data_IF_800848993709
#
_entry.id   IF_800848993709
#
_cell.length_a   1.000
_cell.length_b   1.000
_cell.length_c   1.000
_cell.angle_alpha   90.00
_cell.angle_beta   90.00
_cell.angle_gamma   90.00
#
_symmetry.space_group_name_H-M   'P 1'
#
loop_
_entity.id
_entity.type
_entity.pdbx_description
1 polymer ?
#
# COMPACT_ATOMS: atom_id res chain seq x y z
N UNK A 1 9.76 6.01 -0.41
CA UNK A 1 9.93 4.38 -0.61
C UNK A 1 10.35 3.77 0.05
N UNK A 2 11.55 4.19 0.78
CA UNK A 2 12.33 2.93 2.28
C UNK A 2 11.26 3.13 2.99
N UNK A 3 10.11 4.28 3.29
CA UNK A 3 9.30 3.86 4.40
C UNK A 3 7.72 3.00 4.26
N UNK A 4 7.87 3.60 2.84
CA UNK A 4 6.83 2.47 2.13
C UNK A 4 6.94 0.79 1.92
N UNK A 5 8.07 0.83 1.97
CA UNK A 5 8.72 -1.01 1.95
C UNK A 5 8.68 -1.27 3.32
N UNK A 6 9.25 -0.38 4.25
CA UNK A 6 8.93 -0.88 5.74
C UNK A 6 7.30 -0.78 6.37
N UNK A 7 6.36 0.14 5.87
CA UNK A 7 5.13 -0.28 6.08
C UNK A 7 4.60 -1.82 5.43
N UNK A 8 5.04 -1.85 3.83
CA UNK A 8 4.76 -3.45 3.31
C UNK A 8 5.35 -4.03 4.80
N UNK A 9 6.59 -4.68 4.54
CA UNK A 9 7.12 -5.34 5.34
C UNK A 9 6.17 -5.44 6.95
N UNK A 10 5.81 -4.59 7.73
CA UNK A 10 4.85 -4.46 8.87
C UNK A 10 3.26 -5.06 8.56
N UNK A 11 2.95 -4.42 7.50
CA UNK A 11 1.33 -5.16 6.97
C UNK A 11 1.80 -6.36 6.85
N UNK A 12 2.61 -7.22 6.01
CA UNK A 12 2.72 -8.84 5.66
C UNK A 12 2.97 -9.19 6.79
N UNK A 13 3.86 -8.74 7.90
CA UNK A 13 4.19 -9.38 8.88
C UNK A 13 3.29 -10.00 9.77
N UNK A 14 2.07 -8.61 10.11
CA UNK A 14 1.03 -8.41 11.09
C UNK A 14 -0.25 -9.88 10.08
N UNK A 15 -0.56 -9.38 8.74
CA UNK A 15 -1.43 -10.60 8.03
C UNK A 15 -0.15 -10.81 6.80
N UNK A 16 -0.03 -12.49 7.15
CA UNK A 16 0.60 -12.79 5.89
C UNK A 16 -0.82 -13.23 5.22
N UNK A 17 -0.20 -12.95 3.23
CA UNK A 17 -1.30 -13.47 2.65
C UNK A 17 -0.62 -14.97 2.15
N UNK A 18 -1.97 -15.76 1.75
CA UNK A 18 -1.84 -17.62 1.25
C UNK A 18 -1.05 -17.63 -0.05
N UNK A 19 -1.40 -16.09 -0.73
CA UNK A 19 -0.61 -16.31 -2.24
C UNK A 19 -0.01 -15.24 -2.61
N UNK A 20 1.10 -15.03 -3.29
CA UNK A 20 1.74 -14.09 -3.74
C UNK A 20 1.01 -13.06 -4.00
N UNK A 21 0.19 -12.88 -5.05
CA UNK A 21 -0.76 -11.78 -5.00
C UNK A 21 -1.58 -11.72 -3.89
N UNK A 22 -1.66 -9.96 -3.98
CA UNK A 22 -2.29 -9.49 -2.99
C UNK A 22 -3.75 -9.05 -3.30
N UNK A 23 -5.07 -9.29 -2.64
CA UNK A 23 -6.42 -8.89 -2.88
C UNK A 23 -6.64 -7.87 -3.59
N UNK A 24 -7.45 -7.05 -4.49
CA UNK A 24 -7.52 -5.69 -4.74
C UNK A 24 -8.11 -4.95 -3.48
N UNK A 25 -8.68 -5.27 -2.91
CA UNK A 25 -9.01 -4.66 -1.46
C UNK A 25 -8.01 -4.23 -0.62
N UNK A 26 -7.05 -5.31 -0.45
CA UNK A 26 -5.80 -5.23 0.23
C UNK A 26 -5.09 -4.42 0.26
N UNK A 27 -4.62 -4.29 -1.77
CA UNK A 27 -3.66 -3.49 -2.19
C UNK A 27 -4.60 -1.83 -2.01
N UNK A 28 -6.08 -1.77 -1.98
CA UNK A 28 -6.23 -0.34 -2.05
C UNK A 28 -6.49 0.16 -0.26
N UNK A 29 -6.72 -0.99 0.60
CA UNK A 29 -6.09 -0.26 1.90
C UNK A 29 -4.41 -0.05 2.07
N UNK A 30 -3.61 -1.08 1.35
CA UNK A 30 -1.96 -0.48 1.50
C UNK A 30 -2.18 0.87 0.92
N UNK A 31 -2.29 0.92 -0.11
CA UNK A 31 -2.36 2.28 -0.54
C UNK A 31 -2.30 3.88 0.04
N UNK A 32 -3.58 3.50 0.56
CA UNK A 32 -3.89 4.61 1.41
C UNK A 32 -2.86 4.94 2.88
N UNK A 33 -1.77 4.04 2.66
CA UNK A 33 -0.45 4.22 4.32
C UNK A 33 0.52 4.58 3.62
N UNK A 34 0.69 4.26 2.21
CA UNK A 34 2.06 4.57 1.24
C UNK A 34 2.21 6.15 1.12
N UNK A 35 3.47 6.82 1.12
CA UNK A 35 3.78 8.07 0.39
C UNK A 35 3.63 7.74 -0.89
N UNK A 36 4.29 6.60 -1.87
CA UNK A 36 4.13 6.63 -3.44
C UNK A 36 2.73 5.37 -3.50
N UNK A 37 1.42 5.59 -3.08
CA UNK A 37 0.86 4.36 -3.72
C UNK A 37 1.08 3.78 -5.30
N UNK A 38 1.19 5.01 -6.09
CA UNK A 38 1.61 3.90 -7.73
C UNK A 38 3.03 3.11 -7.40
N UNK A 39 3.78 3.10 -6.46
CA UNK A 39 4.83 2.45 -6.61
C UNK A 39 4.13 0.66 -5.67
N UNK A 40 3.38 0.76 -5.03
CA UNK A 40 3.05 -0.36 -4.42
C UNK A 40 3.30 -1.54 -5.37
N UNK A 41 2.92 -1.84 -6.66
CA UNK A 41 3.21 -3.09 -7.37
C UNK A 41 5.01 -3.16 -7.42
N UNK A 42 5.35 -2.46 -8.10
CA UNK A 42 7.06 -1.81 -8.12
C UNK A 42 7.49 -2.66 -6.90
N UNK A 43 7.56 -2.33 -5.98
CA UNK A 43 7.74 -2.59 -4.38
C UNK A 43 7.68 -3.44 -3.89
N UNK A 44 6.80 -4.45 -4.08
CA UNK A 44 6.13 -6.08 -3.96
C UNK A 44 7.19 -6.64 -4.64
N UNK A 45 7.32 -6.44 -5.86
CA UNK A 45 8.17 -7.16 -7.34
C UNK A 45 9.53 -7.07 -6.80
N UNK A 46 9.90 -5.67 -6.30
CA UNK A 46 11.36 -5.48 -5.75
C UNK A 46 11.62 -6.05 -4.06
N UNK A 47 10.53 -6.02 -3.33
CA UNK A 47 10.90 -6.91 -2.20
C UNK A 47 10.86 -8.39 -2.45
N UNK A 48 10.17 -9.09 -3.18
CA UNK A 48 10.19 -10.30 -3.66
C UNK A 48 12.09 -10.74 -4.08
N UNK A 49 12.06 -9.86 -5.09
CA UNK A 49 13.62 -9.99 -6.15
C UNK A 49 14.71 -9.82 -5.13
N UNK A 50 14.43 -8.83 -3.91
CA UNK A 50 15.94 -8.48 -2.77
C UNK A 50 15.30 -9.73 -1.84
N UNK A 51 14.55 -10.79 -1.77
CA UNK A 51 14.56 -11.71 -0.47
C UNK A 51 14.04 -11.26 0.04
N UNK A 52 13.29 -10.09 0.46
CA UNK A 52 12.57 -9.74 1.89
C UNK A 52 11.64 -10.18 2.09
N UNK A 53 10.60 -10.55 0.93
CA UNK A 53 9.73 -11.12 1.22
C UNK A 53 10.05 -12.98 0.38
N UNK A 54 8.97 -13.85 1.68
CA UNK A 54 8.77 -15.15 0.88
C UNK A 54 7.41 -14.99 0.03
N UNK A 55 7.26 -15.72 -1.01
CA UNK A 55 6.40 -15.82 -2.04
C UNK A 55 5.27 -16.39 -1.85
N UNK A 56 5.21 -17.60 -0.63
CA UNK A 56 4.27 -18.53 -0.24
C UNK A 56 4.60 -19.09 1.05
N UNK A 57 3.51 -18.54 1.90
CA UNK A 57 2.87 -17.39 2.30
C UNK A 57 3.72 -16.01 1.91
N UNK A 58 2.80 -15.12 1.59
CA UNK A 58 3.40 -13.82 1.10
C UNK A 58 3.52 -12.98 2.61
N UNK A 59 5.10 -13.29 3.09
CA UNK A 59 5.48 -12.49 4.37
C UNK A 59 6.99 -12.05 4.43
N UNK A 60 7.12 -11.41 5.22
CA UNK A 60 8.77 -10.96 5.43
C UNK A 60 9.47 -12.46 5.51
N UNK A 61 10.65 -12.33 5.06
CA UNK A 61 11.95 -13.50 5.28
C UNK A 61 12.71 -12.51 6.46
N UNK A 62 12.71 -13.20 7.63
CA UNK A 62 13.08 -12.33 9.06
C UNK A 62 14.58 -12.00 8.87
N UNK A 63 15.31 -12.72 8.11
CA UNK A 63 16.82 -12.17 7.94
C UNK A 63 16.97 -11.03 7.06
N UNK A 64 16.76 -10.94 6.40
CA UNK A 64 16.64 -10.29 5.01
C UNK A 64 15.86 -9.15 5.36
N UNK A 65 14.62 -9.23 5.83
CA UNK A 65 13.56 -8.11 6.46
C UNK A 65 14.39 -6.92 7.64
N UNK A 66 15.01 -7.77 8.84
CA UNK A 66 15.72 -7.17 9.50
C UNK A 66 17.07 -6.34 9.15
N UNK A 67 17.78 -7.32 8.15
CA UNK A 67 18.80 -6.16 8.00
C UNK A 67 18.73 -4.87 7.10
N UNK A 68 17.54 -4.99 5.99
CA UNK A 68 17.02 -4.11 5.42
C UNK A 68 16.15 -2.90 6.63
N UNK A 69 15.77 -3.50 7.43
CA UNK A 69 15.06 -2.53 8.86
C UNK A 69 15.94 -1.71 9.77
N UNK A 70 17.10 -2.21 9.96
CA UNK A 70 18.69 -1.75 10.66
C UNK A 70 19.14 -1.56 9.96
N UNK A 71 19.71 -1.23 8.44
CA UNK A 71 20.54 -0.38 7.29
C UNK A 71 20.29 0.68 7.74
N UNK A 72 21.63 1.91 7.82
CA UNK A 72 21.05 3.08 7.45
C UNK A 72 20.42 3.36 5.74
N UNK A 73 19.31 4.32 6.06
CA UNK A 73 18.92 4.88 5.13
C UNK A 73 19.19 4.65 4.10
N UNK A 74 20.36 5.69 3.85
CA UNK A 74 21.33 5.43 2.11
C UNK A 74 21.55 4.14 1.74
N UNK A 75 21.86 3.12 3.11
CA UNK A 75 22.24 1.76 2.51
C UNK A 75 20.63 0.94 2.18
N UNK A 76 19.61 1.30 2.86
CA UNK A 76 18.09 0.31 2.17
C UNK A 76 17.77 1.01 0.87
N UNK A 77 18.00 2.62 0.82
CA UNK A 77 17.73 3.06 -0.53
C UNK A 77 18.14 2.80 -1.72
N UNK A 78 19.68 2.40 -1.78
CA UNK A 78 20.89 1.64 -2.54
C UNK A 78 20.34 0.41 -2.68
N UNK A 79 20.06 -0.59 -1.50
CA UNK A 79 19.60 -1.65 -1.86
C UNK A 79 18.31 -1.66 -2.92
N UNK A 80 17.53 -0.99 -2.75
CA UNK A 80 16.11 -1.09 -3.21
C UNK A 80 17.07 -0.40 -4.92
N UNK A 81 17.36 0.39 -5.10
CA UNK A 81 17.77 1.02 -6.61
C UNK A 81 18.44 -0.25 -7.12
N UNK A 82 19.42 -0.60 -6.68
CA UNK A 82 19.82 -1.90 -6.90
C UNK A 82 18.95 -3.01 -7.64
N UNK A 83 18.00 -3.54 -6.21
CA UNK A 83 17.10 -4.77 -6.86
C UNK A 83 16.33 -3.90 -7.87
N UNK A 84 15.95 -3.05 -8.39
CA UNK A 84 15.37 -2.31 -9.05
C UNK A 84 16.07 -2.58 -10.24
N UNK A 85 16.95 -1.84 -10.35
CA UNK A 85 18.12 -2.02 -11.66
C UNK A 85 18.42 -3.47 -11.86
N UNK A 86 18.30 -4.53 -11.51
CA UNK A 86 18.61 -6.06 -11.63
C UNK A 86 17.29 -6.60 -11.80
N UNK A 87 16.24 -6.04 -11.22
CA UNK A 87 14.89 -6.82 -11.41
C UNK A 87 15.06 -7.08 -12.74
N UNK A 88 14.25 -8.58 -12.85
CA UNK A 88 13.17 -9.30 -14.38
C UNK A 88 11.70 -9.50 -13.41
N UNK A 89 11.73 -9.35 -12.31
CA UNK A 89 10.18 -9.20 -12.04
C UNK A 89 9.28 -8.34 -12.43
N UNK A 90 9.95 -7.62 -12.64
CA UNK A 90 9.78 -6.04 -12.90
C UNK A 90 9.67 -5.64 -14.49
N UNK A 91 8.60 -4.96 -14.93
CA UNK A 91 8.82 -4.57 -16.25
C UNK A 91 8.49 -3.25 -16.42
N UNK A 92 9.03 -2.17 -16.43
CA UNK A 92 8.56 -0.80 -16.30
C UNK A 92 7.71 -0.32 -17.93
N UNK A 93 8.18 -1.33 -19.06
CA UNK A 93 7.02 -1.01 -19.99
C UNK A 93 5.48 -1.73 -19.83
N UNK A 94 5.65 -2.83 -19.43
CA UNK A 94 4.10 -3.35 -18.62
C UNK A 94 3.06 -2.48 -17.49
N UNK A 95 4.06 -1.83 -17.37
CA UNK A 95 3.70 -0.62 -16.22
C UNK A 95 3.15 0.35 -16.60
N UNK A 96 3.26 0.64 -17.97
CA UNK A 96 2.67 2.04 -18.38
C UNK A 96 1.15 1.74 -18.52
N UNK A 97 0.85 2.62 -18.46
CA UNK A 97 -1.03 2.63 -18.15
C UNK A 97 -1.90 2.45 -18.90
N UNK A 98 -1.36 2.43 -20.28
CA UNK A 98 -2.23 2.17 -21.41
C UNK A 98 -1.89 1.33 -22.70
N UNK A 99 -0.34 0.70 -22.03
CA UNK A 99 0.30 -0.28 -22.82
C UNK A 99 -0.56 -1.67 -22.84
N UNK A 100 -0.86 -2.71 -23.16
CA UNK A 100 -1.18 -3.83 -23.40
C UNK A 100 -0.13 -4.61 -24.60
N UNK A 101 0.02 -5.96 -24.07
CA UNK A 101 0.71 -6.80 -24.62
C UNK A 101 -0.18 -7.47 -26.03
N UNK A 102 -0.28 -7.86 -27.10
CA UNK A 102 -0.85 -8.34 -28.09
C UNK A 102 -0.97 -9.97 -27.94
N UNK A 103 -0.15 -10.52 -27.12
CA UNK A 103 -0.38 -11.58 -26.79
C UNK A 103 0.30 -12.37 -25.28
N UNK A 104 0.45 -13.34 -24.77
CA UNK A 104 0.67 -13.77 -23.87
C UNK A 104 2.03 -12.81 -22.99
N UNK A 105 2.84 -12.60 -23.55
CA UNK A 105 4.50 -12.40 -23.02
C UNK A 105 4.43 -10.96 -24.22
N UNK A 106 4.93 -10.03 -23.02
CA UNK A 106 5.71 -8.56 -23.48
C UNK A 106 6.78 -9.03 -24.15
N UNK A 107 7.39 -7.93 -25.33
CA UNK A 107 8.08 -7.99 -26.35
C UNK A 107 9.42 -7.85 -26.33
N UNK A 108 9.05 -7.16 -25.02
CA UNK A 108 10.55 -6.18 -24.32
C UNK A 108 11.22 -7.48 -23.34
N UNK A 109 12.75 -7.18 -23.60
CA UNK A 109 13.31 -7.81 -22.22
C UNK A 109 13.80 -6.50 -21.43
N UNK A 110 12.64 -6.87 -19.97
CA UNK A 110 12.81 -5.77 -18.84
C UNK A 110 14.27 -4.81 -18.53
N UNK A 111 14.88 -5.70 -18.43
CA UNK A 111 16.84 -5.45 -18.06
C UNK A 111 17.57 -4.31 -19.13
N UNK A 112 17.00 -4.89 -20.57
CA UNK A 112 17.69 -4.28 -21.87
C UNK A 112 17.11 -3.21 -22.06
N UNK A 113 15.49 -3.27 -21.88
CA UNK A 113 15.15 -2.26 -22.46
C UNK A 113 15.28 -1.27 -21.47
N UNK A 114 15.33 -1.30 -19.75
CA UNK A 114 15.67 -0.34 -18.61
C UNK A 114 17.31 -0.26 -19.02
N UNK A 115 18.43 -0.41 -19.28
CA UNK A 115 19.46 -0.32 -18.97
C UNK A 115 19.94 0.86 -20.68
N UNK A 116 18.79 0.25 -21.36
CA UNK A 116 19.09 1.31 -22.66
C UNK A 116 18.61 2.68 -22.87
N UNK A 117 17.19 2.56 -21.37
CA UNK A 117 16.63 3.90 -20.93
C UNK A 117 18.66 5.01 -19.89
N UNK A 118 18.32 3.73 -19.54
CA UNK A 118 19.43 4.29 -18.21
C UNK A 118 20.69 5.36 -19.03
N UNK A 119 21.15 4.20 -20.44
CA UNK A 119 22.32 4.87 -20.78
C UNK A 119 21.78 6.25 -21.44
N UNK A 120 20.69 6.25 -22.08
CA UNK A 120 20.59 8.05 -22.73
C UNK A 120 20.54 9.02 -21.25
N UNK A 121 20.05 8.77 -20.17
CA UNK A 121 19.88 9.62 -19.05
C UNK A 121 21.27 9.95 -18.58
N UNK A 122 22.28 8.94 -18.75
CA UNK A 122 24.10 9.09 -18.45
C UNK A 122 24.53 9.92 -19.21
N UNK A 123 23.87 10.29 -20.53
CA UNK A 123 24.37 11.60 -21.33
C UNK A 123 24.12 13.17 -20.83
N UNK A 124 23.15 13.46 -19.79
CA UNK A 124 22.55 14.22 -19.34
C UNK A 124 23.67 14.68 -17.85
N UNK A 125 23.75 16.12 -17.46
CA UNK A 125 24.81 16.38 -16.27
C UNK A 125 23.76 15.92 -14.91
N UNK A 126 23.87 15.32 -14.01
CA UNK A 126 22.65 15.36 -12.85
C UNK A 126 23.15 16.73 -12.37
N UNK A 127 21.66 17.01 -11.16
CA UNK A 127 21.63 18.09 -10.88
C UNK A 127 21.36 19.22 -11.74
N UNK A 128 21.01 19.37 -13.02
CA UNK A 128 20.43 20.22 -13.88
C UNK A 128 18.95 19.67 -14.08
N UNK A 129 17.97 21.08 -14.21
CA UNK A 129 16.83 20.65 -14.61
C UNK A 129 16.88 20.67 -16.47
N UNK A 130 15.89 19.45 -17.00
CA UNK A 130 15.59 19.43 -18.28
C UNK A 130 14.10 19.51 -18.34
N UNK A 131 13.81 19.82 -19.50
CA UNK A 131 12.23 20.20 -20.12
C UNK A 131 12.32 18.31 -20.85
N UNK A 132 11.31 17.41 -20.24
CA UNK A 132 11.02 16.50 -20.56
C UNK A 132 10.78 16.23 -21.31
N UNK A 133 9.98 17.05 -22.38
CA UNK A 133 10.08 16.36 -23.77
C UNK A 133 10.66 16.98 -25.02
N UNK A 134 11.95 17.85 -24.42
CA UNK A 134 12.80 17.87 -25.10
C UNK A 134 13.53 17.19 -25.37
N UNK A 135 14.16 16.71 -23.95
CA UNK A 135 14.86 14.93 -23.48
C UNK A 135 14.43 14.32 -25.03
N UNK A 136 12.92 14.03 -24.68
CA UNK A 136 12.25 12.73 -25.00
C UNK A 136 12.39 12.85 -26.90
N UNK A 137 12.01 14.22 -27.87
CA UNK A 137 12.12 14.57 -28.60
C UNK A 137 14.25 14.17 -29.24
N UNK A 138 14.55 14.58 -28.42
CA UNK A 138 16.27 14.65 -28.68
C UNK A 138 16.72 12.95 -28.72
N UNK A 139 16.14 12.15 -27.78
CA UNK A 139 16.24 10.82 -28.04
C UNK A 139 15.46 9.95 -28.77
N UNK A 140 14.45 10.54 -29.77
CA UNK A 140 13.59 10.10 -30.69
C UNK A 140 14.31 10.52 -32.36
N UNK A 141 15.19 11.95 -32.17
CA UNK A 141 15.93 11.69 -32.95
C UNK A 141 17.39 10.92 -33.71
N UNK A 142 18.25 11.26 -32.35
CA UNK A 142 19.46 10.37 -32.45
C UNK A 142 19.25 8.78 -32.14
N UNK A 143 18.36 8.76 -31.11
CA UNK A 143 18.89 6.89 -30.44
C UNK A 143 17.23 6.68 -30.65
N UNK A 144 16.59 6.18 -32.02
CA UNK A 144 14.92 5.88 -31.89
C UNK A 144 14.72 4.71 -31.30
N UNK A 145 16.00 3.94 -31.98
CA UNK A 145 15.74 2.43 -31.24
C UNK A 145 16.56 2.10 -30.22
N UNK A 146 16.54 2.91 -29.41
CA UNK A 146 17.44 2.22 -27.95
C UNK A 146 16.65 1.20 -27.49
N UNK A 147 15.26 0.90 -27.83
CA UNK A 147 14.64 -0.56 -27.08
C UNK A 147 14.88 -1.47 -28.11
N UNK A 148 15.10 -1.44 -29.04
CA UNK A 148 14.55 -2.58 -30.04
C UNK A 148 15.79 -2.82 -31.13
N UNK A 149 16.93 -3.91 -30.44
CA UNK A 149 18.01 -4.47 -31.52
C UNK A 149 17.47 -4.64 -32.53
N UNK A 150 18.56 -3.96 -33.68
CA UNK A 150 18.30 -3.98 -35.06
C UNK A 150 16.99 -2.91 -35.28
N UNK A 151 16.13 -1.87 -34.38
CA UNK A 151 15.39 -1.03 -35.46
C UNK A 151 14.32 -2.08 -35.80
N UNK A 152 13.81 -2.72 -35.47
CA UNK A 152 12.30 -3.01 -36.56
C UNK A 152 11.14 -2.76 -35.20
N UNK A 153 10.64 -1.52 -35.94
CA UNK A 153 9.43 -1.12 -35.38
C UNK A 153 8.48 -1.97 -35.73
N UNK A 154 7.98 -2.81 -36.97
CA UNK A 154 7.19 -3.77 -37.34
C UNK A 154 7.10 -4.85 -36.26
N UNK A 155 7.98 -5.22 -35.55
CA UNK A 155 8.18 -6.63 -34.89
C UNK A 155 7.26 -6.18 -33.27
N UNK A 156 7.50 -5.46 -32.53
CA UNK A 156 6.39 -5.43 -31.39
C UNK A 156 4.94 -5.58 -31.58
N UNK A 157 4.01 -6.47 -31.13
CA UNK A 157 2.99 -6.57 -31.09
C UNK A 157 2.24 -5.98 -29.55
N UNK A 158 2.23 -4.39 -29.37
CA UNK A 158 1.93 -3.83 -28.45
C UNK A 158 0.10 -3.41 -28.80
N UNK A 159 -0.90 -2.82 -27.86
CA UNK A 159 -2.06 -2.35 -28.05
C UNK A 159 -2.08 -1.34 -26.92
N UNK A 160 -3.30 -0.07 -27.22
CA UNK A 160 -3.50 0.63 -26.50
C UNK A 160 -4.69 0.43 -25.41
N UNK A 161 -5.50 0.64 -24.73
CA UNK A 161 -6.28 0.42 -23.86
C UNK A 161 -7.65 0.48 -24.70
N UNK A 162 -7.81 0.47 -25.68
CA UNK A 162 -9.05 0.42 -26.57
C UNK A 162 -8.94 -0.79 -27.37
N UNK A 163 -7.47 -1.36 -27.32
CA UNK A 163 -7.14 -2.88 -28.04
C UNK A 163 -6.68 -2.82 -29.22
N UNK A 164 -5.98 -1.08 -29.91
CA UNK A 164 -5.91 -0.79 -31.30
C UNK A 164 -4.37 -1.28 -31.01
N UNK A 165 -3.65 -1.66 -32.22
CA UNK A 165 -2.49 -1.86 -32.62
C UNK A 165 -1.29 -1.00 -32.74
N UNK A 166 -0.06 -1.10 -31.71
CA UNK A 166 0.27 0.13 -31.56
C UNK A 166 1.96 -0.14 -32.84
N UNK A 167 1.65 -0.38 -34.12
CA UNK A 167 2.88 -0.98 -34.67
C UNK A 167 3.60 0.25 -35.67
N UNK A 168 4.60 0.04 -35.71
CA UNK A 168 5.43 1.18 -36.79
C UNK A 168 6.12 2.15 -35.88
N UNK A 169 6.62 3.05 -36.88
CA UNK A 169 7.52 4.31 -36.22
C UNK A 169 6.25 5.62 -36.05
N UNK A 170 4.92 5.58 -36.09
CA UNK A 170 4.50 6.79 -36.39
C UNK A 170 3.94 6.58 -35.05
N UNK A 171 3.80 5.07 -34.48
CA UNK A 171 3.57 5.11 -32.64
C UNK A 171 4.28 5.22 -31.50
N UNK A 172 5.80 5.93 -31.97
CA UNK A 172 7.10 5.74 -30.99
C UNK A 172 6.90 6.51 -30.03
N UNK A 173 5.63 7.88 -29.78
CA UNK A 173 5.58 8.58 -28.92
C UNK A 173 4.41 7.68 -27.98
N UNK A 174 3.93 7.04 -28.33
CA UNK A 174 3.11 5.97 -27.62
C UNK A 174 3.65 4.59 -26.73
N UNK A 175 4.58 4.49 -27.66
CA UNK A 175 5.19 3.37 -26.79
C UNK A 175 7.11 3.86 -26.09
N UNK A 176 7.65 4.30 -27.49
CA UNK A 176 9.03 4.51 -26.47
C UNK A 176 8.89 6.07 -26.10
N UNK A 177 8.36 6.78 -26.35
CA UNK A 177 8.47 7.89 -25.44
C UNK A 177 7.71 7.97 -24.14
N UNK A 178 6.47 7.14 -24.21
CA UNK A 178 5.65 6.70 -23.09
C UNK A 178 6.31 5.64 -21.96
N UNK A 179 7.42 5.12 -22.64
CA UNK A 179 8.44 4.78 -21.80
C UNK A 179 8.98 5.23 -20.85
N UNK A 180 9.69 6.01 -21.68
CA UNK A 180 10.75 6.99 -20.91
C UNK A 180 9.74 8.37 -20.18
N UNK A 181 8.91 8.67 -20.51
CA UNK A 181 7.82 9.43 -18.81
C UNK A 181 7.84 8.72 -18.30
N UNK A 182 7.07 7.27 -18.51
CA UNK A 182 6.91 6.19 -17.30
C UNK A 182 7.71 6.38 -16.19
N UNK A 183 9.74 6.14 -17.15
CA UNK A 183 10.86 5.58 -16.38
C UNK A 183 11.18 6.68 -15.18
N UNK A 184 11.16 7.93 -15.81
CA UNK A 184 11.41 9.53 -15.15
C UNK A 184 10.39 9.64 -14.09
N UNK A 185 8.99 9.78 -14.06
CA UNK A 185 7.80 9.97 -13.66
C UNK A 185 7.41 9.23 -12.55
N UNK A 186 8.03 7.93 -12.96
CA UNK A 186 7.72 6.75 -11.91
C UNK A 186 8.94 5.78 -10.95
N UNK A 187 9.39 4.79 -11.72
CA UNK A 187 10.48 4.13 -10.71
C UNK A 187 12.10 5.36 -10.78
N UNK A 188 12.10 5.96 -11.78
CA UNK A 188 13.45 6.90 -11.27
C UNK A 188 12.62 7.77 -9.83
N UNK A 189 11.84 8.52 -10.04
CA UNK A 189 10.99 9.64 -9.16
C UNK A 189 10.64 9.01 -7.40
N UNK A 190 10.27 7.53 -7.98
CA UNK A 190 9.65 7.06 -6.79
C UNK A 190 10.85 6.73 -5.43
N UNK A 191 11.89 6.06 -6.13
CA UNK A 191 13.30 6.09 -5.90
C UNK A 191 14.26 6.67 -5.38
N UNK A 192 13.94 8.19 -5.79
CA UNK A 192 14.38 9.45 -5.58
C UNK A 192 15.66 9.91 -5.97
N UNK A 193 15.75 8.67 -7.34
CA UNK A 193 16.65 9.13 -8.43
C UNK A 193 16.55 10.18 -9.23
N UNK A 194 15.13 10.88 -9.72
CA UNK A 194 14.88 11.75 -10.07
C UNK A 194 14.04 12.84 -9.03
N UNK A 195 14.02 13.73 -9.43
CA UNK A 195 12.90 14.85 -9.13
C UNK A 195 11.91 15.05 -10.31
N UNK A 196 10.72 15.34 -10.21
CA UNK A 196 10.17 16.07 -10.76
C UNK A 196 9.48 17.63 -10.96
N UNK A 197 9.29 17.64 -11.97
CA UNK A 197 8.79 19.69 -11.98
C UNK A 197 7.38 19.75 -12.63
N UNK A 198 6.80 20.63 -12.21
CA UNK A 198 5.20 20.90 -12.75
C UNK A 198 4.82 21.93 -12.18
N UNK A 199 3.87 22.91 -12.29
CA UNK A 199 3.78 24.41 -12.20
C UNK A 199 2.67 24.15 -11.05
N UNK A 200 1.15 23.46 -10.96
CA UNK A 200 0.61 23.25 -9.81
C UNK A 200 0.50 21.21 -9.94
N UNK A 201 -0.17 20.46 -8.77
CA UNK A 201 -0.11 19.24 -8.52
C UNK A 201 -0.85 18.22 -9.62
N UNK A 202 -2.13 19.64 -10.54
CA UNK A 202 -3.01 19.16 -11.22
C UNK A 202 -2.57 19.18 -12.70
N UNK A 203 -0.99 19.54 -12.62
CA UNK A 203 -0.74 19.79 -14.12
C UNK A 203 0.61 19.22 -14.41
N UNK A 204 0.27 18.38 -15.76
CA UNK A 204 1.36 17.32 -16.00
C UNK A 204 2.59 18.22 -15.57
N UNK A 205 3.71 16.70 -15.62
CA UNK A 205 4.89 16.86 -15.57
C UNK A 205 6.13 17.49 -16.87
N UNK A 206 6.27 18.49 -16.31
CA UNK A 206 6.99 19.34 -17.66
C UNK A 206 8.75 19.08 -17.52
N UNK A 207 9.45 19.14 -16.48
CA UNK A 207 10.45 18.93 -15.84
C UNK A 207 11.07 17.81 -15.77
N UNK A 208 12.51 17.85 -15.70
CA UNK A 208 13.14 16.86 -14.52
C UNK A 208 14.35 16.93 -14.27
N UNK A 209 14.77 16.66 -13.11
CA UNK A 209 16.47 16.49 -12.34
C UNK A 209 16.81 15.22 -12.11
N UNK A 210 18.33 14.81 -12.71
CA UNK A 210 18.78 13.65 -12.02
C UNK A 210 19.23 13.91 -10.48
N UNK A 211 19.00 13.40 -9.51
CA UNK A 211 19.15 13.36 -7.98
C UNK A 211 20.15 12.78 -7.51
N UNK A 212 20.84 13.18 -6.41
CA UNK A 212 21.90 12.44 -5.72
C UNK A 212 21.92 10.77 -5.71
N UNK A 213 20.22 10.47 -5.52
CA UNK A 213 20.67 8.45 -5.57
C UNK A 213 21.10 8.23 -6.96
N UNK A 214 20.92 8.76 -8.10
CA UNK A 214 20.84 8.69 -9.26
C UNK A 214 22.76 7.84 -9.61
N UNK A 215 23.26 8.34 -8.75
CA UNK A 215 24.66 7.75 -8.78
C UNK A 215 24.89 6.48 -8.50
N UNK A 216 24.00 5.53 -7.88
CA UNK A 216 23.75 4.03 -7.53
C UNK A 216 24.22 3.40 -8.71
N UNK A 217 22.75 4.28 -9.63
CA UNK A 217 22.38 3.17 -11.04
C UNK A 217 23.58 3.41 -11.91
N UNK A 218 24.41 4.24 -11.79
CA UNK A 218 25.60 3.71 -12.68
C UNK A 218 27.29 3.38 -12.21
N UNK A 219 27.15 3.54 -10.80
CA UNK A 219 28.29 3.62 -9.54
C UNK A 219 27.76 2.27 -8.72
N UNK A 220 28.41 0.51 -8.57
CA UNK A 220 28.00 -0.03 -7.86
C UNK A 220 28.61 0.81 -6.32
N UNK A 221 29.36 1.17 -6.01
CA UNK A 221 30.51 1.55 -5.13
C UNK A 221 29.85 3.51 -4.48
N UNK A 222 28.67 4.28 -5.38
CA UNK A 222 27.88 5.43 -5.09
C UNK A 222 27.45 4.41 -3.48
N UNK A 223 27.71 5.72 -2.98
CA UNK A 223 26.99 5.96 -1.32
C UNK A 223 25.72 6.80 -1.44
N UNK A 224 24.30 6.56 -0.78
CA UNK A 224 23.99 7.96 -0.32
C UNK A 224 23.78 7.84 0.89
N UNK A 225 24.23 9.67 1.18
CA UNK A 225 24.17 9.85 2.26
C UNK A 225 23.47 10.88 2.84
N UNK A 226 22.69 9.74 3.97
CA UNK A 226 20.97 10.51 4.42
C UNK A 226 21.75 10.59 5.63
N UNK A 227 20.56 12.30 6.51
CA UNK A 227 20.99 12.11 7.78
C UNK A 227 20.23 10.93 8.30
N UNK A 228 21.24 10.24 9.69
CA UNK A 228 20.20 9.35 10.67
C UNK A 228 18.88 10.13 11.42
N UNK A 229 18.10 8.91 11.43
CA UNK A 229 16.51 9.34 12.05
C UNK A 229 16.80 9.46 13.37
N UNK A 230 16.00 10.00 13.98
CA UNK A 230 16.04 11.30 15.37
C UNK A 230 14.71 11.41 15.86
N UNK A 231 13.24 10.92 14.98
CA UNK A 231 11.52 11.31 15.33
C UNK A 231 11.51 10.37 16.73
N UNK A 232 10.85 10.90 17.08
CA UNK A 232 9.77 10.46 18.68
C UNK A 232 8.61 9.65 18.67
N UNK A 233 8.50 8.84 18.96
CA UNK A 233 6.75 8.15 19.10
C UNK A 233 6.11 9.12 20.36
N UNK A 234 4.87 9.24 20.29
CA UNK A 234 4.29 9.75 21.35
C UNK A 234 2.87 8.51 21.89
N UNK A 235 3.11 8.18 22.96
CA UNK A 235 2.05 7.11 23.34
C UNK A 235 1.54 8.07 24.16
N UNK A 236 -0.09 7.50 24.03
CA UNK A 236 -1.32 7.79 25.17
C UNK A 236 -1.66 6.84 25.84
N UNK A 237 -2.08 7.41 26.88
CA UNK A 237 -2.95 6.30 28.16
C UNK A 237 -4.02 5.69 27.27
N UNK A 238 -4.42 5.60 26.31
CA UNK A 238 -5.67 5.68 25.68
C UNK A 238 -5.06 4.57 24.20
N UNK A 239 -3.45 3.90 24.17
CA UNK A 239 -3.42 3.24 23.63
C UNK A 239 -3.44 3.88 22.05
N UNK A 240 -3.27 5.01 22.16
CA UNK A 240 -3.04 5.81 20.97
C UNK A 240 -1.10 6.10 20.70
N UNK A 241 -1.00 5.84 19.35
CA UNK A 241 0.57 6.01 19.23
C UNK A 241 1.03 7.07 17.96
N UNK A 242 1.11 7.97 18.21
CA UNK A 242 1.79 8.86 17.00
C UNK A 242 3.47 8.58 16.64
N UNK A 243 3.45 8.25 15.78
CA UNK A 243 5.04 8.14 15.17
C UNK A 243 5.39 9.21 14.28
N UNK A 244 5.99 9.99 14.47
CA UNK A 244 6.90 10.56 13.36
C UNK A 244 7.66 10.15 12.53
N UNK A 245 7.52 11.10 11.19
CA UNK A 245 7.98 10.54 9.75
C UNK A 245 9.49 10.34 10.02
N UNK A 246 9.94 10.73 10.84
CA UNK A 246 11.51 10.88 10.79
C UNK A 246 11.91 9.80 11.91
N UNK A 247 10.62 8.95 12.42
CA UNK A 247 11.26 7.90 13.91
C UNK A 247 11.83 6.78 12.87
N UNK A 248 12.95 6.12 13.76
CA UNK A 248 13.94 5.24 12.80
C UNK A 248 13.08 3.54 12.46
N UNK A 249 13.12 3.31 10.96
CA UNK A 249 12.18 2.48 10.66
C UNK A 249 12.26 1.04 11.53
N UNK A 250 13.32 0.42 11.85
CA UNK A 250 12.75 -0.48 13.20
C UNK A 250 11.67 -0.39 14.06
N UNK A 251 11.65 1.16 14.62
CA UNK A 251 10.49 0.89 15.54
C UNK A 251 9.17 1.37 14.80
N UNK A 252 9.11 1.87 13.69
CA UNK A 252 8.11 2.11 12.88
C UNK A 252 7.43 0.73 12.86
N UNK A 253 8.47 -0.21 12.35
CA UNK A 253 7.84 -1.72 11.55
C UNK A 253 7.59 -2.32 13.20
N UNK A 254 7.78 -2.03 14.29
CA UNK A 254 7.86 -2.82 15.48
C UNK A 254 6.28 -2.38 16.37
N UNK A 255 5.98 -0.99 15.80
CA UNK A 255 5.04 -0.55 16.09
C UNK A 255 3.55 -0.91 15.38
N UNK A 256 3.85 -0.36 14.06
CA UNK A 256 2.91 -1.04 12.99
C UNK A 256 2.81 -2.06 12.90
N UNK A 257 3.17 -3.48 13.16
CA UNK A 257 3.33 -4.59 13.43
C UNK A 257 1.99 -5.11 14.26
N UNK A 258 1.99 -4.63 15.86
CA UNK A 258 1.22 -4.68 16.71
C UNK A 258 0.29 -3.99 17.22
N UNK A 259 -0.18 -3.17 16.40
CA UNK A 259 -1.44 -1.87 16.29
C UNK A 259 -2.22 -1.94 15.19
N UNK A 260 -3.55 -1.51 15.26
CA UNK A 260 -4.33 -1.05 13.69
C UNK A 260 -3.79 0.46 13.65
N UNK A 261 -4.15 0.33 11.95
CA UNK A 261 -3.65 1.34 11.34
C UNK A 261 -4.81 2.61 11.16
N UNK A 262 -4.42 3.82 11.85
CA UNK A 262 -5.66 4.66 11.65
C UNK A 262 -5.25 5.91 10.16
N UNK A 263 -5.90 6.61 10.18
CA UNK A 263 -5.62 7.69 8.77
C UNK A 263 -4.41 8.47 9.41
N UNK A 264 -3.32 8.78 8.69
CA UNK A 264 -2.28 9.40 8.34
C UNK A 264 -2.53 11.39 9.28
N UNK A 265 -1.41 11.84 10.06
CA UNK A 265 -2.16 13.29 10.22
C UNK A 265 -0.99 13.55 9.77
N UNK A 266 -0.42 15.75 9.62
CA UNK A 266 0.42 15.78 9.17
C UNK A 266 1.62 15.84 10.23
N UNK A 267 1.79 15.44 11.66
CA UNK A 267 2.92 14.88 12.14
C UNK A 267 3.16 13.54 11.97
N UNK A 268 2.61 12.39 11.32
CA UNK A 268 3.16 11.16 11.09
C UNK A 268 1.69 10.63 11.22
N UNK A 269 2.37 8.92 11.42
CA UNK A 269 1.83 7.72 11.51
C UNK A 269 0.86 7.56 12.69
N UNK A 270 -0.10 7.46 12.71
CA UNK A 270 -1.32 7.17 13.50
C UNK A 270 -1.89 5.80 13.68
N UNK A 271 -1.76 5.33 14.86
CA UNK A 271 -1.42 3.96 15.44
C UNK A 271 -2.38 3.83 16.08
N UNK A 272 -3.33 2.67 16.68
CA UNK A 272 -4.12 2.13 17.33
C UNK A 272 -3.98 0.85 18.15
N UNK A 273 -3.34 0.90 19.85
CA UNK A 273 -2.95 -0.70 20.17
C UNK A 273 -5.41 -1.15 20.36
N UNK A 274 -5.42 -2.16 19.60
CA UNK A 274 -6.68 -2.58 20.34
C UNK A 274 -6.81 -4.29 20.37
N UNK A 275 -7.32 -4.77 21.50
CA UNK A 275 -7.78 -6.25 21.07
C UNK A 275 -7.01 -7.37 20.31
N UNK A 276 -7.77 -6.66 18.84
CA UNK A 276 -7.70 -7.14 17.46
C UNK A 276 -5.76 -7.58 17.00
N UNK A 277 -5.44 -5.94 17.35
CA UNK A 277 -4.00 -5.68 17.45
C UNK A 277 -3.13 -6.93 17.65
N UNK A 278 -3.08 -7.07 19.44
CA UNK A 278 -2.35 -7.39 19.96
C UNK A 278 -2.98 -9.05 20.00
N UNK A 279 -4.01 -9.41 19.67
CA UNK A 279 -4.17 -10.88 19.45
C UNK A 279 -3.40 -11.05 17.77
N UNK A 280 -3.26 -10.26 16.85
CA UNK A 280 -2.29 -10.70 15.52
C UNK A 280 -0.80 -10.40 16.08
N UNK A 281 -0.45 -9.72 17.17
CA UNK A 281 1.11 -9.77 17.92
C UNK A 281 1.27 -11.04 18.45
N UNK A 282 0.64 -12.13 19.34
CA UNK A 282 0.57 -13.02 19.37
C UNK A 282 0.61 -14.20 18.66
N UNK A 283 -0.46 -13.97 17.51
CA UNK A 283 0.35 -15.01 16.03
C UNK A 283 1.79 -14.57 15.79
N UNK A 284 1.80 -13.98 15.90
CA UNK A 284 3.83 -13.73 15.59
C UNK A 284 4.16 -14.59 16.37
N UNK A 285 4.14 -14.72 17.53
CA UNK A 285 4.53 -14.92 18.46
C UNK A 285 5.22 -14.21 19.66
N UNK A 286 4.64 -13.06 19.44
CA UNK A 286 5.07 -11.38 20.90
C UNK A 286 4.55 -12.36 21.97
N UNK A 287 4.78 -12.26 22.99
CA UNK A 287 4.02 -12.25 24.11
C UNK A 287 3.71 -11.35 24.78
N UNK A 288 3.78 -10.99 26.03
CA UNK A 288 3.26 -10.26 26.91
C UNK A 288 4.26 -8.73 27.16
N UNK A 289 5.39 -9.12 27.34
CA UNK A 289 6.60 -8.52 27.89
C UNK A 289 7.38 -7.98 26.56
N UNK A 290 7.39 -8.46 25.69
CA UNK A 290 7.62 -8.02 24.30
C UNK A 290 6.95 -7.04 23.70
N UNK A 291 5.27 -6.67 24.02
CA UNK A 291 4.58 -5.75 23.33
C UNK A 291 5.20 -5.13 24.63
N UNK A 292 5.18 -4.74 25.94
CA UNK A 292 5.47 -4.08 26.85
C UNK A 292 7.00 -3.07 26.36
N UNK A 293 7.84 -3.93 26.04
CA UNK A 293 9.13 -3.79 25.81
C UNK A 293 9.04 -2.58 25.24
N UNK A 294 8.40 -3.08 23.75
CA UNK A 294 8.95 -2.40 22.39
C UNK A 294 7.45 -0.92 22.93
N UNK A 295 6.73 -1.23 23.05
CA UNK A 295 6.26 0.27 24.13
C UNK A 295 7.21 1.31 24.78
N UNK A 296 7.91 0.49 25.45
CA UNK A 296 8.56 1.10 26.40
C UNK A 296 9.62 1.77 26.12
N UNK A 297 10.97 1.00 24.97
CA UNK A 297 11.73 1.86 24.17
C UNK A 297 10.68 2.28 22.78
N UNK A 298 9.98 2.69 22.61
CA UNK A 298 9.15 3.61 21.60
C UNK A 298 9.02 4.87 22.92
N UNK A 299 8.40 4.55 23.71
CA UNK A 299 7.96 5.88 24.35
C UNK A 299 9.34 6.92 25.19
N UNK A 300 9.92 6.21 24.75
CA UNK A 300 11.60 6.42 25.88
C UNK A 300 11.39 6.78 27.03
N UNK A 301 10.40 5.53 27.76
CA UNK A 301 10.52 5.49 29.12
C UNK A 301 9.06 4.79 30.44
N UNK A 302 8.60 4.86 31.10
CA UNK A 302 7.62 4.00 31.40
C UNK A 302 6.46 4.10 31.17
N UNK A 303 5.57 3.51 30.67
CA UNK A 303 4.50 3.42 30.05
C UNK A 303 3.05 3.58 31.13
N UNK A 304 1.80 4.65 30.48
CA UNK A 304 0.98 4.62 31.90
C UNK A 304 0.67 3.50 32.35
N UNK A 305 0.38 3.47 33.84
CA UNK A 305 0.01 2.59 34.33
C UNK A 305 -1.46 1.87 33.72
N UNK A 306 -2.11 2.59 33.11
CA UNK A 306 -3.60 2.15 32.97
C UNK A 306 -3.12 1.23 31.19
N UNK A 307 -2.49 1.58 30.45
CA UNK A 307 -1.75 0.94 29.54
C UNK A 307 -1.30 -0.43 29.85
N UNK A 308 -0.62 -0.60 30.67
CA UNK A 308 -0.18 -1.83 30.98
C UNK A 308 -0.86 -2.58 31.79
N UNK A 309 -2.19 -1.69 32.23
CA UNK A 309 -3.13 -2.61 32.96
C UNK A 309 -4.35 -3.06 31.89
N UNK A 310 -4.12 -2.41 31.24
CA UNK A 310 -5.14 -3.15 29.42
C UNK A 310 -4.43 -3.90 29.15
N UNK A 311 -3.15 -3.79 28.57
CA UNK A 311 -2.04 -4.93 27.73
C UNK A 311 -2.21 -6.52 28.64
N UNK A 312 -1.91 -6.41 30.04
CA UNK A 312 -2.26 -7.32 31.00
C UNK A 312 -3.43 -8.36 30.71
N UNK A 313 -4.46 -7.17 31.40
CA UNK A 313 -5.96 -7.61 31.31
C UNK A 313 -6.26 -8.35 30.03
N UNK A 314 -6.10 -8.24 28.94
CA UNK A 314 -6.11 -8.34 27.33
C UNK A 314 -5.25 -10.10 27.33
N UNK A 315 -4.28 -10.19 28.18
CA UNK A 315 -3.44 -10.69 27.93
C UNK A 315 -3.82 -12.06 29.07
N UNK A 316 -4.27 -11.92 30.22
CA UNK A 316 -4.89 -12.95 30.69
C UNK A 316 -6.86 -12.92 30.59
N UNK A 317 -7.34 -12.42 29.92
CA UNK A 317 -8.87 -12.44 29.58
C UNK A 317 -8.92 -12.55 28.14
N UNK A 318 -8.20 -12.43 27.31
CA UNK A 318 -8.65 -12.19 25.60
C UNK A 318 -9.24 -10.78 25.50
N UNK A 319 -10.07 -10.85 24.94
CA UNK A 319 -11.18 -10.10 24.42
C UNK A 319 -12.52 -9.72 25.15
N UNK A 320 -12.16 -9.07 26.20
CA UNK A 320 -13.34 -8.54 27.15
C UNK A 320 -14.62 -7.67 26.78
N UNK A 321 -14.75 -7.00 25.46
CA UNK A 321 -15.61 -5.83 24.81
C UNK A 321 -15.24 -6.09 23.25
N UNK A 322 -16.20 -5.93 22.48
CA UNK A 322 -16.58 -5.66 21.17
C UNK A 322 -17.75 -4.52 20.96
N UNK A 323 -17.15 -3.89 19.89
CA UNK A 323 -18.54 -3.16 19.00
C UNK A 323 -18.74 -3.17 17.81
N UNK A 324 -20.48 -3.59 17.63
CA UNK A 324 -20.43 -4.06 16.34
C UNK A 324 -21.68 -2.85 15.94
N UNK A 325 -21.58 -2.78 14.44
CA UNK A 325 -22.40 -2.16 13.78
C UNK A 325 -23.55 -3.06 13.27
N UNK A 326 -24.68 -2.26 13.63
CA UNK A 326 -26.11 -3.12 13.17
C UNK A 326 -27.34 -2.22 13.53
N UNK A 327 -27.99 -2.63 12.45
CA UNK A 327 -29.60 -2.03 12.40
C UNK A 327 -30.39 -2.98 13.67
N UNK A 328 -31.22 -1.81 14.57
CA UNK A 328 -32.55 -2.76 15.59
C UNK A 328 -33.64 -2.21 14.93
N UNK A 329 -34.32 -3.05 14.62
CA UNK A 329 -35.54 -3.49 14.41
C UNK A 329 -36.00 -3.85 16.12
N UNK A 330 -37.17 -2.39 16.28
CA UNK A 330 -38.17 -2.75 16.92
C UNK A 330 -39.20 -2.60 16.68
N UNK A 331 -39.88 -3.92 17.11
CA UNK A 331 -41.48 -4.35 16.68
C UNK A 331 -42.14 -4.03 17.98
N UNK A 332 -43.45 -3.88 17.78
CA UNK A 332 -44.49 -3.30 18.97
C UNK A 332 -45.23 -4.26 19.77
N UNK A 333 -45.31 -5.45 19.09
CA UNK A 333 -45.74 -6.71 19.53
C UNK A 333 -44.65 -7.91 19.39
N UNK A 334 -44.41 -8.87 20.67
CA UNK A 334 -43.74 -9.86 19.90
C UNK A 334 -44.22 -10.76 19.00
N UNK A 335 -45.32 -10.67 18.98
CA UNK A 335 -45.87 -11.86 18.02
C UNK A 335 -45.91 -11.41 16.73
N UNK A 336 -45.10 -10.30 16.30
CA UNK A 336 -44.56 -9.67 14.95
C UNK A 336 -43.27 -10.15 15.17
N UNK A 337 -42.43 -10.32 15.59
CA UNK A 337 -41.08 -10.40 16.16
C UNK A 337 -41.01 -12.13 15.74
N UNK A 338 -41.95 -13.12 16.96
CA UNK A 338 -42.08 -14.34 16.48
C UNK A 338 -42.65 -14.95 15.10
N UNK A 339 -43.24 -13.86 14.12
CA UNK A 339 -44.08 -14.35 12.58
C UNK A 339 -42.53 -14.41 12.02
N UNK A 340 -41.69 -13.24 12.09
CA UNK A 340 -40.59 -13.05 11.36
C UNK A 340 -39.38 -13.93 11.73
N UNK A 341 -39.63 -14.06 12.60
CA UNK A 341 -38.41 -15.54 12.81
C UNK A 341 -38.81 -16.98 12.58
N UNK A 342 -40.48 -17.09 12.69
CA UNK A 342 -40.63 -18.62 11.99
C UNK A 342 -40.43 -19.02 10.41
N UNK A 343 -40.94 -17.62 9.59
CA UNK A 343 -41.42 -17.52 8.51
C UNK A 343 -39.27 -17.86 7.75
N UNK A 344 -38.97 -18.92 6.84
CA UNK A 344 -37.94 -18.36 6.23
C UNK A 344 -37.34 -17.89 5.62
N UNK A 345 -38.45 -17.31 5.01
CA UNK A 345 -37.94 -15.89 3.94
C UNK A 345 -37.24 -14.97 4.89
N UNK A 346 -37.71 -14.56 5.92
CA UNK A 346 -37.30 -13.23 6.83
C UNK A 346 -35.93 -13.77 7.95
N UNK A 347 -36.40 -15.02 8.63
CA UNK A 347 -34.94 -15.89 9.35
C UNK A 347 -33.61 -15.63 9.57
N UNK A 348 -33.89 -15.82 7.38
CA UNK A 348 -31.87 -15.81 7.18
C UNK A 348 -31.49 -14.26 7.36
N UNK A 349 -32.28 -13.12 7.58
CA UNK A 349 -31.54 -11.73 7.73
C UNK A 349 -31.98 -11.21 9.15
N UNK A 350 -32.17 -12.03 9.78
CA UNK A 350 -32.10 -11.60 11.08
C UNK A 350 -30.87 -11.99 11.80
N UNK A 351 -30.50 -11.40 12.77
CA UNK A 351 -28.98 -11.35 14.01
C UNK A 351 -30.02 -11.86 15.47
N UNK A 352 -28.99 -11.28 16.07
CA UNK A 352 -29.31 -11.83 17.32
C UNK A 352 -30.37 -11.01 18.10
N UNK A 353 -30.88 -11.92 19.27
CA UNK A 353 -32.06 -11.40 19.50
C UNK A 353 -31.74 -10.53 20.59
N UNK A 354 -31.82 -9.33 21.20
CA UNK A 354 -31.79 -8.39 22.29
C UNK A 354 -32.52 -7.81 23.37
N UNK A 355 -33.85 -8.30 22.85
CA UNK A 355 -35.15 -8.77 23.58
C UNK A 355 -36.20 -9.43 23.41
N UNK A 356 -37.22 -9.43 23.78
CA UNK A 356 -38.92 -9.85 23.34
C UNK A 356 -39.32 -9.13 22.25
N UNK A 357 -39.26 -7.86 21.68
CA UNK A 357 -39.52 -6.81 20.82
C UNK A 357 -38.34 -6.40 19.85
N UNK A 358 -36.74 -6.81 20.23
CA UNK A 358 -36.15 -5.91 19.57
C UNK A 358 -35.05 -7.55 18.81
N UNK A 359 -34.16 -6.64 17.96
CA UNK A 359 -33.46 -8.28 16.54
C UNK A 359 -32.54 -6.89 15.96
N UNK A 360 -31.29 -7.34 16.30
CA UNK A 360 -29.90 -7.11 15.71
C UNK A 360 -30.14 -7.51 14.14
N UNK A 361 -29.80 -6.58 13.48
CA UNK A 361 -29.78 -6.96 11.84
C UNK A 361 -28.61 -5.89 11.50
N UNK A 362 -27.88 -6.69 10.12
CA UNK A 362 -26.94 -6.55 9.18
C UNK A 362 -27.63 -5.33 8.57
N UNK A 363 -26.91 -4.47 8.35
CA UNK A 363 -27.37 -3.59 6.98
C UNK A 363 -27.67 -3.81 6.05
N UNK A 364 -26.53 -4.44 5.50
CA UNK A 364 -27.00 -4.98 4.31
C UNK A 364 -27.98 -5.68 3.99
N UNK A 365 -28.90 -6.62 4.87
CA UNK A 365 -29.81 -7.42 4.95
C UNK A 365 -31.19 -6.70 4.91
N UNK A 366 -30.68 -5.49 5.40
CA UNK A 366 -31.80 -4.43 5.56
C UNK A 366 -32.78 -4.88 4.35
N UNK A 367 -33.04 -4.29 2.88
CA UNK A 367 -33.39 -3.82 1.88
C UNK A 367 -34.29 -5.20 1.63
N UNK A 368 -33.80 -6.34 2.20
CA UNK A 368 -34.21 -7.92 1.38
C UNK A 368 -35.42 -8.10 2.50
N UNK A 369 -35.15 -8.09 4.01
CA UNK A 369 -35.68 -8.09 5.14
C UNK A 369 -36.72 -6.99 4.80
N UNK A 370 -36.81 -6.05 4.79
CA UNK A 370 -37.85 -5.21 4.34
C UNK A 370 -39.13 -5.65 3.17
N UNK A 371 -38.57 -6.04 2.08
CA UNK A 371 -39.47 -6.63 1.33
C UNK A 371 -40.15 -8.29 1.11
N UNK A 372 -39.02 -9.00 2.05
CA UNK A 372 -39.65 -10.26 2.46
C UNK A 372 -40.88 -9.99 3.51
N UNK A 373 -40.39 -8.61 4.31
CA UNK A 373 -41.19 -8.61 5.73
C UNK A 373 -42.92 -8.03 4.90
N UNK A 374 -42.83 -7.21 3.75
CA UNK A 374 -44.12 -7.00 3.14
C UNK A 374 -44.25 -7.74 2.22
N UNK A 375 -44.38 -8.67 2.21
CA UNK A 375 -45.13 -10.44 1.64
C UNK A 375 -45.89 -11.05 2.79
N UNK A 376 -44.92 -11.03 3.99
CA UNK A 376 -46.06 -11.46 4.92
C UNK A 376 -46.87 -10.72 5.64
N UNK A 377 -47.43 -9.28 5.33
CA UNK A 377 -48.23 -8.45 5.27
C UNK A 377 -47.44 -7.23 6.54
N UNK A 378 -46.29 -7.00 7.34
CA UNK A 378 -45.63 -6.15 8.07
C UNK A 378 -44.77 -5.73 6.65
N UNK A 379 -44.96 -4.29 7.07
CA UNK A 379 -44.53 -2.79 6.70
C UNK A 379 -43.31 -2.65 7.82
N UNK A 380 -42.22 -2.80 7.10
CA UNK A 380 -41.18 -1.99 8.23
C UNK A 380 -40.72 -0.84 7.53
N UNK A 381 -40.29 0.38 8.09
CA UNK A 381 -39.89 1.93 8.76
C UNK A 381 -38.51 1.49 8.03
N UNK A 382 -37.59 2.42 7.66
CA UNK A 382 -36.58 2.27 7.13
C UNK A 382 -35.45 2.68 8.42
N UNK A 383 -34.33 2.57 8.57
CA UNK A 383 -33.48 2.92 9.29
C UNK A 383 -33.68 4.96 8.79
N UNK A 384 -33.79 5.56 10.29
CA UNK A 384 -33.94 6.60 10.68
C UNK A 384 -32.35 7.68 9.99
N UNK A 385 -32.72 8.20 8.61
CA UNK A 385 -31.30 8.89 7.97
C UNK A 385 -31.17 10.36 8.99
N UNK A 386 -30.51 10.18 10.19
CA UNK A 386 -30.13 11.54 11.18
C UNK A 386 -29.26 12.17 10.61
N UNK A 387 -29.51 12.78 9.47
CA UNK A 387 -28.74 13.57 9.18
C UNK A 387 -29.72 15.42 9.00
N UNK A 388 -30.81 15.05 9.90
CA UNK A 388 -31.42 16.50 10.59
C UNK A 388 -31.05 16.47 11.63
N UNK A 389 -31.10 18.11 11.91
CA UNK A 389 -30.94 18.38 13.06
C UNK A 389 -31.88 18.50 14.44
N UNK A 390 -31.12 18.39 15.49
CA UNK A 390 -31.47 18.64 16.72
C UNK A 390 -32.22 19.92 16.73
N UNK A 391 -33.45 20.07 17.13
CA UNK A 391 -34.13 21.84 16.72
C UNK A 391 -33.12 22.75 18.08
#
# INVERSE_FOLDING_TARGET
>A
IVDDATTLLAALRARPAAQESLPPERMAALRSHLHHPEALDMLLALLLEARMLQPKPLKPAPEAAAAFLEAPDGQALAGLLRSWLGSRRWNDMAAVPHLRPGGSKWPNDPLLSRQAALALLETIPPGEWWNLESFIAEVKAREPSFQRPGGDFESWYLQDAEGAFLRGFEHWDEVEGAFLRYLIQGPLHWLGAADIGRTTEQEPITAFRLASPWQVLISPEAKIDLEPRRGQVTLRADGSLRVSYDAPRVLRYQLARISDWEPRDREGLCYRLTPASLHRASDQGLREYHILRILEEAGAGALPPSLKQAISRWHSAGVEARLERSLLLRVKETSALTMLQSHPSTRRYLGEVLGPTTIAIQEKNWPRLRDAAARLGLLIDPPSNDSEGVP
#
